data_IF_029051382501
#
_entry.id   IF_029051382501
#
_cell.length_a   1.000
_cell.length_b   1.000
_cell.length_c   1.000
_cell.angle_alpha   90.00
_cell.angle_beta   90.00
_cell.angle_gamma   90.00
#
_symmetry.space_group_name_H-M   'P 1'
#
loop_
_entity.id
_entity.type
_entity.pdbx_description
1 polymer ?
#
# COMPACT_ATOMS: atom_id res chain seq x y z
N UNK A 1 20.59 -27.68 -18.95
CA UNK A 1 19.83 -27.59 -17.59
C UNK A 1 18.41 -26.70 -17.39
N UNK A 2 17.30 -27.54 -17.59
CA UNK A 2 15.98 -26.29 -18.11
C UNK A 2 15.59 -26.07 -16.92
N UNK A 3 15.02 -24.81 -16.71
CA UNK A 3 14.22 -24.16 -16.26
C UNK A 3 13.01 -24.24 -16.00
N UNK A 4 12.37 -25.54 -15.36
CA UNK A 4 11.00 -25.75 -15.29
C UNK A 4 9.99 -24.41 -14.29
N UNK A 5 9.04 -23.75 -14.84
CA UNK A 5 8.95 -22.53 -13.83
C UNK A 5 8.02 -23.50 -12.71
N UNK A 6 8.28 -22.86 -11.54
CA UNK A 6 7.90 -23.23 -10.65
C UNK A 6 6.31 -23.39 -10.66
N UNK A 7 5.36 -24.20 -11.40
CA UNK A 7 3.80 -23.97 -11.52
C UNK A 7 2.88 -24.88 -10.38
N UNK A 8 3.62 -24.62 -9.16
CA UNK A 8 2.85 -25.29 -8.03
C UNK A 8 1.80 -24.86 -7.18
N UNK A 9 1.29 -23.31 -7.73
CA UNK A 9 0.25 -22.65 -6.67
C UNK A 9 -1.25 -22.67 -8.12
N UNK A 10 -2.34 -22.79 -7.54
CA UNK A 10 -2.91 -22.68 -8.82
C UNK A 10 -4.18 -22.17 -7.59
N UNK A 11 -5.00 -21.36 -8.19
CA UNK A 11 -6.13 -20.03 -7.80
C UNK A 11 -7.31 -20.63 -8.20
N UNK A 12 -8.06 -20.63 -7.25
CA UNK A 12 -9.87 -20.70 -7.65
C UNK A 12 -10.35 -19.42 -8.36
N UNK A 13 -11.07 -19.63 -9.02
CA UNK A 13 -12.08 -18.28 -10.38
C UNK A 13 -11.99 -17.39 -9.06
N UNK A 14 -12.66 -17.87 -7.99
CA UNK A 14 -12.91 -16.31 -7.20
C UNK A 14 -12.07 -15.67 -6.23
N UNK A 15 -10.77 -16.58 -5.92
CA UNK A 15 -9.50 -15.97 -5.81
C UNK A 15 -8.89 -14.86 -6.79
N UNK A 16 -8.95 -15.52 -8.22
CA UNK A 16 -8.82 -14.75 -9.56
C UNK A 16 -9.38 -13.54 -9.71
N UNK A 17 -10.78 -13.68 -9.72
CA UNK A 17 -11.65 -12.27 -9.25
C UNK A 17 -11.40 -11.29 -8.50
N UNK A 18 -11.31 -11.85 -6.98
CA UNK A 18 -10.33 -10.86 -5.93
C UNK A 18 -9.68 -10.09 -6.20
N UNK A 19 -8.13 -11.01 -6.92
CA UNK A 19 -7.25 -10.26 -6.95
C UNK A 19 -7.14 -9.46 -8.71
N UNK A 20 -7.94 -9.71 -9.13
CA UNK A 20 -7.73 -8.96 -10.75
C UNK A 20 -8.90 -8.01 -10.85
N UNK A 21 -9.77 -7.86 -9.73
CA UNK A 21 -11.27 -6.97 -9.71
C UNK A 21 -12.04 -7.15 -10.76
N UNK A 22 -12.17 -8.33 -11.82
CA UNK A 22 -12.65 -9.02 -12.86
C UNK A 22 -14.20 -9.38 -11.92
N UNK A 23 -14.93 -9.75 -12.60
CA UNK A 23 -16.31 -10.89 -12.08
C UNK A 23 -16.16 -12.20 -12.58
N UNK A 24 -16.33 -13.10 -11.89
CA UNK A 24 -16.50 -14.32 -11.91
C UNK A 24 -16.62 -15.22 -13.43
N UNK A 25 -18.18 -13.85 -13.94
CA UNK A 25 -18.59 -14.16 -14.98
C UNK A 25 -17.90 -13.74 -16.47
N UNK A 26 -17.08 -12.55 -16.06
CA UNK A 26 -16.31 -12.12 -17.27
C UNK A 26 -15.17 -12.85 -17.46
N UNK A 27 -14.54 -13.38 -16.41
CA UNK A 27 -13.10 -14.66 -16.44
C UNK A 27 -13.88 -15.57 -17.39
N UNK A 28 -15.05 -16.33 -16.92
CA UNK A 28 -15.84 -17.55 -17.88
C UNK A 28 -16.05 -16.73 -19.42
N UNK A 29 -16.50 -16.15 -19.69
CA UNK A 29 -16.48 -15.15 -20.60
C UNK A 29 -15.39 -15.46 -21.79
N UNK A 30 -14.09 -14.29 -21.02
CA UNK A 30 -13.13 -14.42 -21.76
C UNK A 30 -12.90 -15.77 -22.24
N UNK A 31 -12.90 -16.88 -21.38
CA UNK A 31 -12.30 -18.56 -21.58
C UNK A 31 -12.97 -18.91 -22.79
N UNK A 32 -13.94 -19.09 -22.33
CA UNK A 32 -15.31 -19.46 -23.81
C UNK A 32 -15.63 -19.17 -24.92
N UNK A 33 -15.92 -17.55 -24.71
CA UNK A 33 -16.52 -16.63 -25.99
C UNK A 33 -15.43 -16.01 -26.85
N UNK A 34 -13.96 -16.21 -26.12
CA UNK A 34 -12.89 -15.36 -26.76
C UNK A 34 -11.56 -15.87 -26.71
N UNK A 35 -11.08 -17.16 -26.02
CA UNK A 35 -10.75 -17.84 -26.19
C UNK A 35 -9.32 -17.42 -25.63
N UNK A 36 -9.24 -16.53 -24.62
CA UNK A 36 -8.05 -16.19 -24.58
C UNK A 36 -7.48 -16.56 -23.05
N UNK A 37 -7.83 -17.69 -22.19
CA UNK A 37 -7.48 -17.96 -21.06
C UNK A 37 -7.84 -19.25 -21.17
N UNK A 38 -6.78 -20.22 -20.30
CA UNK A 38 -7.35 -21.67 -20.70
C UNK A 38 -6.70 -22.28 -19.14
N UNK A 39 -7.77 -22.43 -18.26
CA UNK A 39 -7.76 -22.77 -17.12
C UNK A 39 -7.15 -24.19 -16.97
N UNK A 40 -6.45 -24.83 -16.33
CA UNK A 40 -6.75 -26.33 -15.88
C UNK A 40 -7.66 -26.46 -15.11
N UNK A 41 -8.23 -27.72 -15.29
CA UNK A 41 -9.56 -28.74 -14.90
C UNK A 41 -9.20 -29.82 -13.80
N UNK A 42 -9.52 -29.12 -12.35
CA UNK A 42 -8.56 -29.84 -10.92
C UNK A 42 -10.00 -31.87 -11.06
N UNK A 43 -9.89 -32.28 -10.06
CA UNK A 43 -10.30 -33.56 -10.35
C UNK A 43 -11.53 -33.47 -9.69
N UNK A 44 -12.08 -32.09 -9.58
CA UNK A 44 -13.43 -31.78 -9.21
C UNK A 44 -14.05 -31.14 -10.02
N UNK A 45 -13.54 -30.80 -11.35
CA UNK A 45 -14.28 -30.46 -12.35
C UNK A 45 -13.79 -28.74 -12.57
N UNK A 46 -13.27 -28.05 -10.97
CA UNK A 46 -13.16 -26.65 -11.16
C UNK A 46 -11.99 -26.14 -12.04
N UNK A 47 -12.01 -24.91 -12.27
CA UNK A 47 -11.60 -24.21 -13.01
C UNK A 47 -10.32 -23.59 -11.84
N UNK A 48 -8.84 -23.70 -12.57
CA UNK A 48 -7.69 -23.94 -12.03
C UNK A 48 -6.83 -22.85 -12.48
N UNK A 49 -6.44 -21.66 -11.98
CA UNK A 49 -5.65 -20.57 -12.97
C UNK A 49 -4.17 -20.58 -12.18
N UNK A 50 -3.25 -20.30 -12.77
CA UNK A 50 -1.82 -20.12 -12.41
C UNK A 50 -1.54 -18.73 -12.18
N UNK A 51 -0.72 -18.28 -11.58
CA UNK A 51 0.24 -16.70 -11.60
C UNK A 51 0.03 -15.91 -12.64
N UNK A 52 0.73 -16.56 -13.64
CA UNK A 52 0.57 -16.27 -15.21
C UNK A 52 -1.00 -15.97 -15.58
N UNK A 53 -1.90 -16.80 -15.47
CA UNK A 53 -3.12 -16.30 -16.12
C UNK A 53 -3.47 -15.37 -15.21
N UNK A 54 -3.53 -15.15 -14.05
CA UNK A 54 -3.55 -13.89 -13.06
C UNK A 54 -2.90 -12.75 -14.04
N UNK A 55 -1.28 -12.63 -14.08
CA UNK A 55 -1.18 -11.86 -14.52
C UNK A 55 -1.63 -11.09 -16.43
N UNK A 56 -1.85 -12.06 -16.86
CA UNK A 56 -2.87 -12.43 -18.54
C UNK A 56 -4.02 -11.60 -18.14
N UNK A 57 -4.91 -11.73 -17.19
CA UNK A 57 -6.27 -10.86 -16.79
C UNK A 57 -6.06 -9.94 -16.64
N UNK A 58 -4.75 -9.53 -15.64
CA UNK A 58 -4.77 -7.91 -15.39
C UNK A 58 -4.39 -7.29 -16.39
N UNK A 59 -3.26 -7.98 -17.45
CA UNK A 59 -3.52 -7.50 -18.56
C UNK A 59 -4.25 -6.69 -19.73
N UNK A 60 -4.86 -7.92 -19.60
CA UNK A 60 -5.93 -7.73 -20.25
C UNK A 60 -7.07 -6.59 -20.11
N UNK A 61 -7.22 -6.59 -18.81
CA UNK A 61 -7.87 -5.39 -18.24
C UNK A 61 -7.50 -3.83 -18.18
N UNK A 62 -6.07 -3.77 -18.50
CA UNK A 62 -5.67 -2.68 -18.55
C UNK A 62 -5.61 -2.19 -19.87
N UNK A 63 -5.66 -3.28 -20.81
CA UNK A 63 -5.95 -2.50 -22.07
C UNK A 63 -6.93 -2.00 -22.66
N UNK A 64 -7.87 -2.80 -21.85
CA UNK A 64 -9.51 -2.18 -22.02
C UNK A 64 -9.78 -0.63 -21.01
N UNK A 65 -9.35 -0.74 -19.75
CA UNK A 65 -9.17 0.83 -19.36
C UNK A 65 -8.51 1.87 -20.03
N UNK A 66 -7.30 1.54 -21.65
CA UNK A 66 -6.75 1.92 -22.24
C UNK A 66 -7.90 2.20 -23.04
N UNK A 67 -9.16 2.14 -23.20
CA UNK A 67 -9.99 2.17 -24.39
C UNK A 67 -9.65 1.11 -25.72
N UNK A 68 -8.84 0.06 -25.46
CA UNK A 68 -9.42 -1.01 -26.43
C UNK A 68 -10.77 -1.96 -25.82
N UNK A 69 -11.10 -2.85 -27.03
CA UNK A 69 -12.35 -3.60 -27.07
C UNK A 69 -11.90 -5.02 -26.80
N UNK A 70 -12.63 -6.02 -25.67
CA UNK A 70 -11.96 -7.48 -25.89
C UNK A 70 -12.72 -8.48 -26.95
N UNK A 71 -12.90 -7.91 -28.05
CA UNK A 71 -13.06 -8.10 -29.27
C UNK A 71 -12.05 -8.18 -30.51
N UNK A 72 -11.16 -6.83 -30.44
CA UNK A 72 -10.60 -6.36 -31.01
C UNK A 72 -8.73 -7.20 -30.36
N UNK A 73 -8.83 -7.69 -28.96
CA UNK A 73 -7.37 -8.47 -28.36
C UNK A 73 -7.67 -9.61 -28.37
N UNK A 74 -9.08 -10.48 -28.87
CA UNK A 74 -9.15 -11.65 -29.17
C UNK A 74 -8.59 -11.64 -30.97
N UNK A 75 -8.47 -11.42 -31.28
CA UNK A 75 -8.03 -11.08 -32.78
C UNK A 75 -6.68 -11.14 -33.00
N UNK A 76 -5.81 -10.09 -32.05
CA UNK A 76 -4.83 -10.43 -31.62
C UNK A 76 -4.11 -12.34 -31.63
N UNK A 77 -5.08 -12.59 -30.50
CA UNK A 77 -4.71 -13.84 -30.28
C UNK A 77 -3.94 -14.09 -28.60
N UNK A 78 -3.85 -14.95 -28.28
CA UNK A 78 -3.43 -15.07 -26.52
C UNK A 78 -1.92 -15.08 -27.19
N UNK A 79 -1.06 -15.83 -27.48
CA UNK A 79 0.07 -15.55 -28.18
C UNK A 79 0.55 -14.76 -28.10
N UNK A 80 0.32 -13.33 -28.75
CA UNK A 80 0.77 -12.10 -29.19
C UNK A 80 0.47 -11.61 -28.19
N UNK A 81 -0.69 -11.53 -27.27
CA UNK A 81 -0.53 -10.80 -26.17
C UNK A 81 0.38 -10.78 -24.96
N UNK A 82 0.06 -12.70 -24.72
CA UNK A 82 1.31 -12.77 -23.88
C UNK A 82 2.26 -12.13 -23.98
N UNK A 83 2.83 -12.05 -25.34
CA UNK A 83 4.21 -11.12 -25.48
C UNK A 83 4.28 -10.18 -25.23
N UNK A 84 3.60 -9.63 -25.60
CA UNK A 84 3.12 -7.90 -25.23
C UNK A 84 3.22 -7.35 -24.28
N UNK A 85 2.56 -8.25 -23.40
CA UNK A 85 2.69 -7.86 -21.57
C UNK A 85 3.62 -8.45 -20.86
N UNK A 86 4.83 -9.07 -21.14
CA UNK A 86 6.27 -8.78 -21.35
C UNK A 86 7.04 -7.26 -21.09
N UNK A 87 6.96 -6.89 -22.40
CA UNK A 87 6.91 -5.44 -22.68
C UNK A 87 6.35 -4.47 -22.46
N UNK A 88 5.33 -4.55 -21.45
CA UNK A 88 5.16 -3.43 -20.94
C UNK A 88 6.22 -2.16 -20.76
N UNK A 89 5.56 -0.72 -21.04
CA UNK A 89 6.67 0.25 -21.00
C UNK A 89 6.66 0.61 -19.24
N UNK A 90 8.24 0.41 -18.79
CA UNK A 90 8.38 1.62 -17.33
C UNK A 90 7.88 3.04 -17.88
N UNK A 91 6.83 3.44 -17.01
CA UNK A 91 6.88 4.57 -16.53
C UNK A 91 7.23 5.60 -15.59
N UNK A 92 8.51 6.17 -15.88
CA UNK A 92 9.74 6.81 -15.20
C UNK A 92 9.55 7.83 -14.62
N UNK A 93 8.21 8.43 -15.01
CA UNK A 93 7.96 10.11 -14.73
C UNK A 93 7.87 10.19 -13.62
N UNK A 94 7.41 9.71 -12.92
CA UNK A 94 7.85 10.12 -11.28
C UNK A 94 8.95 9.89 -10.25
N UNK A 95 10.01 9.31 -11.07
CA UNK A 95 11.23 9.01 -10.39
C UNK A 95 12.37 10.16 -11.28
N UNK A 96 13.09 10.84 -10.15
CA UNK A 96 14.20 11.43 -10.50
C UNK A 96 15.04 10.56 -11.61
N UNK A 97 15.28 11.44 -12.80
CA UNK A 97 16.48 10.91 -14.25
C UNK A 97 17.63 9.86 -13.35
N UNK A 98 17.83 10.81 -12.28
CA UNK A 98 19.30 10.05 -11.19
C UNK A 98 19.43 8.87 -10.81
N UNK A 99 18.03 8.34 -10.18
CA UNK A 99 17.75 6.72 -10.04
C UNK A 99 16.88 5.88 -11.16
N UNK A 100 16.99 6.51 -12.40
CA UNK A 100 16.61 5.34 -13.58
C UNK A 100 17.15 4.09 -13.97
N UNK A 101 18.28 3.96 -13.60
CA UNK A 101 19.08 3.02 -13.63
C UNK A 101 19.04 2.23 -12.68
N UNK A 102 19.17 2.70 -11.18
CA UNK A 102 18.86 1.88 -9.94
C UNK A 102 17.30 1.25 -10.09
N UNK A 103 16.76 1.90 -10.19
CA UNK A 103 15.50 1.48 -10.55
C UNK A 103 14.67 0.23 -12.04
N UNK A 104 15.23 0.49 -12.76
CA UNK A 104 15.44 -0.98 -13.91
C UNK A 104 16.36 -1.68 -13.35
N UNK A 105 17.13 -1.87 -12.46
CA UNK A 105 18.20 -2.91 -11.80
C UNK A 105 16.95 -3.93 -10.66
N UNK A 106 16.13 -2.84 -9.59
CA UNK A 106 15.85 -3.32 -9.12
C UNK A 106 14.38 -3.85 -9.28
N UNK A 107 13.68 -3.61 -10.45
CA UNK A 107 12.82 -4.24 -11.64
C UNK A 107 12.86 -5.31 -11.67
N UNK A 108 14.46 -5.53 -12.10
CA UNK A 108 15.41 -6.99 -13.09
C UNK A 108 15.48 -7.85 -11.75
N UNK A 109 16.15 -7.33 -10.42
CA UNK A 109 16.25 -8.10 -9.35
C UNK A 109 14.85 -8.63 -9.16
N UNK A 110 13.88 -8.21 -9.16
CA UNK A 110 12.51 -8.26 -7.98
C UNK A 110 12.07 -9.54 -9.27
N UNK A 111 12.35 -8.94 -11.09
CA UNK A 111 11.73 -10.41 -11.43
C UNK A 111 12.40 -11.80 -11.27
N UNK A 112 14.13 -12.05 -11.33
CA UNK A 112 14.95 -12.64 -10.81
C UNK A 112 14.77 -13.35 -9.43
N UNK A 113 13.74 -12.50 -8.40
CA UNK A 113 13.94 -12.99 -7.01
C UNK A 113 14.67 -13.05 -5.91
N UNK A 114 15.89 -11.87 -6.59
CA UNK A 114 17.04 -11.83 -5.68
C UNK A 114 17.04 -11.29 -4.76
N UNK A 115 15.88 -11.40 -3.44
CA UNK A 115 16.13 -11.06 -2.40
C UNK A 115 17.38 -10.32 -1.87
N UNK A 116 18.33 -10.65 -1.94
CA UNK A 116 19.61 -10.40 -1.45
C UNK A 116 20.00 -9.25 -1.87
N UNK A 117 20.04 -8.98 -2.94
CA UNK A 117 20.68 -8.05 -3.86
C UNK A 117 19.72 -6.93 -3.68
N UNK A 118 18.12 -7.15 -4.15
CA UNK A 118 17.44 -6.41 -3.41
C UNK A 118 17.32 -5.70 -1.50
N UNK A 119 17.60 -6.21 -0.99
CA UNK A 119 18.19 -5.87 0.54
C UNK A 119 19.27 -4.98 0.32
N UNK A 120 20.17 -5.56 -0.19
CA UNK A 120 21.61 -4.73 -0.65
C UNK A 120 21.23 -3.18 -1.00
N UNK A 121 20.46 -3.30 -1.61
CA UNK A 121 20.05 -1.78 -3.09
C UNK A 121 19.05 -0.48 -1.75
N UNK A 122 18.22 -1.24 -1.60
CA UNK A 122 17.94 -0.84 -0.20
C UNK A 122 18.48 -0.05 0.90
N UNK A 123 19.40 -1.11 1.66
CA UNK A 123 20.06 -0.75 2.53
C UNK A 123 21.39 0.25 1.80
N UNK A 124 22.20 0.19 0.37
CA UNK A 124 22.58 1.13 -0.15
C UNK A 124 21.84 2.69 -0.25
N UNK A 125 20.84 2.83 -0.49
CA UNK A 125 20.10 3.83 -0.71
C UNK A 125 19.87 4.26 0.59
N UNK A 126 19.84 3.83 1.68
CA UNK A 126 19.24 4.44 2.96
C UNK A 126 20.56 5.12 3.56
N UNK A 127 21.87 4.20 3.60
CA UNK A 127 23.00 4.43 3.95
C UNK A 127 24.03 5.55 3.25
N UNK A 128 23.29 5.66 2.30
CA UNK A 128 23.86 6.82 1.19
C UNK A 128 23.14 8.55 1.37
N UNK A 129 22.05 8.15 1.70
CA UNK A 129 21.14 9.88 1.90
C UNK A 129 20.34 10.07 2.77
N UNK A 130 20.50 8.90 3.98
CA UNK A 130 19.25 8.50 5.00
C UNK A 130 18.29 8.05 4.66
N UNK A 131 17.24 7.11 5.88
CA UNK A 131 15.96 6.44 5.05
C UNK A 131 14.86 7.25 4.72
N UNK A 132 14.68 8.25 5.12
CA UNK A 132 13.37 9.67 4.84
C UNK A 132 13.53 9.99 3.23
N UNK A 133 15.12 10.42 3.31
CA UNK A 133 15.25 10.89 1.68
C UNK A 133 15.20 9.62 0.60
N UNK A 134 15.67 8.76 0.94
CA UNK A 134 15.41 7.16 0.61
C UNK A 134 13.96 7.00 0.57
N UNK A 135 13.18 6.96 0.98
CA UNK A 135 11.71 6.59 0.96
C UNK A 135 10.99 7.86 -0.40
N UNK A 136 11.34 9.36 0.25
CA UNK A 136 10.60 10.23 -0.52
C UNK A 136 11.29 10.19 -2.13
N UNK A 137 12.54 9.98 -2.02
CA UNK A 137 13.19 10.06 -3.46
C UNK A 137 13.39 8.99 -4.45
N UNK A 138 13.21 7.65 -4.12
CA UNK A 138 13.40 6.48 -4.61
C UNK A 138 12.27 5.06 -4.24
N UNK A 139 12.39 4.93 -2.92
CA UNK A 139 11.26 3.74 -2.64
C UNK A 139 9.74 3.71 -3.07
N UNK A 140 9.57 4.96 -2.25
CA UNK A 140 7.79 5.53 -2.97
C UNK A 140 7.58 5.30 -4.47
N UNK A 141 8.14 6.23 -5.18
CA UNK A 141 7.64 6.25 -6.75
C UNK A 141 8.20 5.15 -6.80
N UNK A 142 9.27 4.27 -6.51
CA UNK A 142 9.77 2.60 -6.78
C UNK A 142 8.16 1.69 -6.93
N UNK A 143 7.73 1.83 -5.47
CA UNK A 143 7.02 1.20 -5.05
C UNK A 143 5.80 1.56 -5.71
N UNK A 144 5.18 2.46 -6.63
CA UNK A 144 4.21 2.87 -7.00
C UNK A 144 3.96 2.67 -8.28
N UNK A 145 5.20 2.52 -9.11
CA UNK A 145 5.63 2.04 -10.50
C UNK A 145 5.31 0.55 -10.40
N UNK A 146 6.16 -0.45 -9.67
CA UNK A 146 5.98 -1.73 -9.10
C UNK A 146 4.55 -2.28 -9.13
N UNK A 147 3.23 -0.90 -8.56
CA UNK A 147 1.91 -1.48 -8.13
C UNK A 147 1.60 -1.10 -9.45
N UNK A 148 1.96 -0.53 -9.93
CA UNK A 148 1.36 -0.01 -11.73
C UNK A 148 1.74 -0.89 -12.75
N UNK A 149 2.59 -1.76 -12.58
CA UNK A 149 3.67 -2.58 -13.13
C UNK A 149 2.61 -4.11 -13.41
N UNK A 150 2.59 -3.98 -11.74
CA UNK A 150 1.68 -5.34 -11.54
C UNK A 150 -0.09 -5.32 -12.08
N UNK A 151 -0.59 -4.25 -11.76
CA UNK A 151 -2.03 -3.74 -12.28
C UNK A 151 -2.25 -3.78 -13.77
N UNK A 152 -1.01 -3.99 -14.76
CA UNK A 152 -1.45 -4.29 -15.89
C UNK A 152 -0.45 -5.22 -16.40
N UNK A 153 0.05 -5.87 -15.50
CA UNK A 153 0.25 -7.45 -15.50
C UNK A 153 1.43 -7.54 -15.98
N UNK A 154 2.27 -6.54 -16.11
CA UNK A 154 3.71 -6.32 -16.66
C UNK A 154 4.65 -6.91 -15.41
N UNK A 155 4.23 -7.22 -14.31
CA UNK A 155 4.90 -7.76 -12.93
C UNK A 155 3.90 -8.64 -12.38
N UNK A 156 4.67 -9.78 -11.76
CA UNK A 156 3.75 -10.99 -10.80
C UNK A 156 3.53 -9.76 -9.39
N UNK A 157 2.60 -10.93 -9.27
CA UNK A 157 2.36 -10.14 -7.56
C UNK A 157 3.35 -10.64 -6.75
N UNK A 158 4.30 -11.99 -7.14
CA UNK A 158 5.39 -12.88 -6.15
C UNK A 158 6.49 -11.47 -6.45
N UNK A 159 6.78 -10.81 -7.46
CA UNK A 159 7.52 -10.12 -7.97
C UNK A 159 7.28 -8.82 -7.16
N UNK A 160 6.01 -8.29 -7.07
CA UNK A 160 5.87 -6.99 -6.41
C UNK A 160 6.16 -7.01 -5.02
N UNK A 161 5.24 -8.12 -4.47
CA UNK A 161 5.97 -8.68 -3.08
C UNK A 161 7.03 -8.82 -2.70
N UNK A 162 7.81 -9.37 -3.60
CA UNK A 162 9.52 -9.13 -2.94
C UNK A 162 10.06 -8.60 -2.26
N UNK A 163 9.60 -7.12 -3.26
CA UNK A 163 10.65 -5.29 -2.82
C UNK A 163 9.67 -4.83 -1.64
N UNK A 164 7.71 -5.21 -1.84
CA UNK A 164 7.77 -4.42 -0.68
C UNK A 164 7.30 -5.51 0.61
N UNK A 165 7.59 -6.43 0.56
CA UNK A 165 8.19 -6.76 2.24
C UNK A 165 9.31 -6.45 2.61
N UNK A 166 10.34 -6.21 1.69
CA UNK A 166 11.43 -5.77 2.29
C UNK A 166 11.47 -4.58 2.62
N UNK A 167 10.99 -3.61 2.26
CA UNK A 167 10.95 -2.48 2.33
C UNK A 167 10.24 -2.64 3.99
N UNK A 168 9.32 -3.20 3.92
CA UNK A 168 8.46 -3.01 5.00
C UNK A 168 9.18 -3.67 6.10
N UNK A 169 10.06 -4.71 6.37
CA UNK A 169 11.21 -5.35 6.83
C UNK A 169 11.59 -4.70 7.39
N UNK A 170 12.29 -3.53 6.37
CA UNK A 170 13.22 -2.58 6.61
C UNK A 170 12.99 -1.75 7.99
N UNK A 171 11.66 -0.64 7.51
CA UNK A 171 10.75 -0.44 8.45
C UNK A 171 10.52 -0.56 9.71
N UNK A 172 10.06 -2.18 9.72
CA UNK A 172 9.74 -2.52 11.31
C UNK A 172 11.16 -2.41 12.04
N UNK A 173 12.44 -3.13 11.29
CA UNK A 173 13.28 -3.23 11.83
C UNK A 173 13.78 -1.73 12.22
N UNK A 174 13.69 -0.66 12.11
CA UNK A 174 14.12 0.68 12.61
C UNK A 174 13.06 1.00 13.79
N UNK A 175 11.30 0.44 13.70
CA UNK A 175 11.02 0.25 14.65
C UNK A 175 10.97 0.06 15.99
N UNK A 176 11.85 -1.95 15.97
CA UNK A 176 12.20 -2.22 17.06
C UNK A 176 13.43 -1.75 17.71
N UNK A 177 14.05 -0.52 17.31
CA UNK A 177 15.14 0.72 18.29
C UNK A 177 14.10 0.78 19.44
N UNK A 178 14.98 1.39 20.72
CA UNK A 178 13.92 2.19 21.66
C UNK A 178 13.67 3.36 21.70
N UNK A 179 12.10 3.84 21.29
CA UNK A 179 12.07 4.81 20.89
C UNK A 179 12.53 6.13 22.32
N UNK A 180 12.70 7.64 21.66
CA UNK A 180 13.10 8.24 22.46
C UNK A 180 12.36 8.12 23.61
N UNK A 181 12.98 8.48 24.62
CA UNK A 181 12.78 8.53 25.86
C UNK A 181 11.84 10.61 26.17
N UNK A 182 11.06 10.21 26.67
CA UNK A 182 10.09 11.41 27.61
C UNK A 182 9.08 11.84 26.38
N UNK A 183 9.31 11.31 25.05
CA UNK A 183 8.33 11.75 23.67
C UNK A 183 6.96 11.51 23.91
N UNK A 184 5.96 12.47 23.02
CA UNK A 184 4.49 12.33 23.45
C UNK A 184 4.22 11.31 22.66
N UNK A 185 3.27 10.51 23.02
CA UNK A 185 2.35 8.72 22.46
C UNK A 185 1.98 9.13 21.42
N UNK A 186 2.31 8.41 20.22
CA UNK A 186 1.07 7.97 18.97
C UNK A 186 1.07 6.62 18.68
N UNK A 187 -0.63 6.22 18.72
CA UNK A 187 -0.95 5.20 17.89
C UNK A 187 -1.25 5.34 16.04
N UNK A 188 -0.52 3.79 15.51
CA UNK A 188 -0.57 3.74 14.68
C UNK A 188 -1.09 3.31 14.13
N UNK A 189 -2.18 2.90 12.89
CA UNK A 189 -2.80 1.73 12.24
C UNK A 189 -3.21 1.58 11.17
N UNK A 190 -4.05 0.19 10.52
CA UNK A 190 -4.69 0.09 9.26
C UNK A 190 -6.11 -0.05 9.80
N UNK A 191 -7.22 0.52 9.08
CA UNK A 191 -8.35 0.34 10.22
C UNK A 191 -8.46 -1.11 9.42
N UNK A 192 -9.62 -1.68 9.40
CA UNK A 192 -10.43 -2.60 9.46
C UNK A 192 -10.62 -3.17 7.78
N UNK A 193 -10.03 -4.36 7.28
CA UNK A 193 -10.22 -4.52 6.38
C UNK A 193 -8.97 -4.39 4.98
N UNK A 194 -7.90 -3.38 5.72
CA UNK A 194 -6.48 -2.42 5.44
C UNK A 194 -5.90 -3.13 5.85
N UNK A 195 -4.74 -3.75 5.05
CA UNK A 195 -3.38 -4.41 4.65
C UNK A 195 -2.30 -4.02 4.29
N UNK A 196 -2.51 -2.58 3.71
CA UNK A 196 -1.71 -1.69 3.21
C UNK A 196 -0.41 -1.32 4.32
N UNK A 197 0.55 -1.45 4.68
CA UNK A 197 1.39 -1.02 5.71
C UNK A 197 2.45 -0.57 5.79
N UNK A 198 2.73 -0.38 4.36
CA UNK A 198 3.96 0.96 4.28
C UNK A 198 4.19 2.17 4.70
N UNK A 199 2.95 2.96 4.23
CA UNK A 199 2.47 4.14 4.50
C UNK A 199 2.37 4.27 5.76
N UNK A 200 1.15 3.83 6.52
CA UNK A 200 1.41 4.13 8.16
C UNK A 200 2.90 3.28 8.79
N UNK A 201 3.37 2.44 8.55
CA UNK A 201 4.77 1.99 9.45
C UNK A 201 5.43 3.27 8.52
N UNK A 202 6.00 3.84 7.60
CA UNK A 202 6.47 4.82 7.55
C UNK A 202 6.32 6.29 8.62
N UNK A 203 4.82 6.26 8.46
CA UNK A 203 4.14 7.39 9.41
C UNK A 203 5.22 6.89 10.66
N UNK A 204 5.05 5.97 11.40
CA UNK A 204 5.34 5.73 12.78
C UNK A 204 7.01 5.91 12.36
N UNK A 205 7.30 5.42 11.93
CA UNK A 205 9.01 5.73 11.53
C UNK A 205 9.35 7.41 11.33
N UNK A 206 8.72 8.43 10.90
CA UNK A 206 9.16 9.52 11.02
C UNK A 206 8.65 10.49 12.41
N UNK A 207 7.47 9.83 12.81
CA UNK A 207 7.22 10.50 13.79
C UNK A 207 8.08 10.14 14.59
N UNK A 208 8.87 8.84 15.18
CA UNK A 208 9.72 8.63 16.03
C UNK A 208 10.93 9.30 15.74
N UNK A 209 11.59 9.70 14.65
CA UNK A 209 12.40 10.47 14.48
C UNK A 209 12.59 12.08 14.69
N UNK A 210 10.69 12.10 14.63
CA UNK A 210 10.75 13.68 15.15
C UNK A 210 10.01 13.41 17.04
N UNK A 211 10.87 12.65 17.44
CA UNK A 211 10.68 12.52 18.96
C UNK A 211 9.57 11.66 19.99
N UNK A 212 8.43 11.36 18.58
CA UNK A 212 7.39 10.96 19.23
C UNK A 212 7.84 9.27 20.00
N UNK A 213 7.17 9.09 20.86
CA UNK A 213 7.03 7.23 21.36
C UNK A 213 5.96 6.78 19.93
N UNK A 214 6.08 6.68 18.91
CA UNK A 214 5.15 6.07 18.00
C UNK A 214 5.49 4.29 17.88
N UNK A 215 3.46 3.82 18.50
CA UNK A 215 3.19 2.65 18.75
C UNK A 215 2.63 2.01 17.24
N UNK A 216 3.43 1.04 16.57
CA UNK A 216 2.33 0.37 15.13
C UNK A 216 1.92 -0.26 15.62
N UNK A 217 0.32 -0.48 15.78
CA UNK A 217 -0.33 -1.76 16.13
C UNK A 217 -0.86 -2.64 15.04
N UNK A 218 -0.33 -2.49 13.63
CA UNK A 218 -0.37 -3.76 12.65
C UNK A 218 -1.37 -3.51 11.73
N UNK A 219 -1.85 -4.11 10.92
CA UNK A 219 -2.70 -3.84 9.62
C UNK A 219 -3.83 -4.74 10.35
N UNK A 220 -5.17 -4.43 9.45
CA UNK A 220 -6.61 -4.72 9.93
C UNK A 220 -6.98 -4.65 11.42
N UNK A 221 -6.71 -3.47 12.28
CA UNK A 221 -6.85 -2.95 13.44
C UNK A 221 -8.68 -3.07 13.83
N UNK A 222 -9.25 -3.90 14.62
CA UNK A 222 -10.34 -3.72 15.10
C UNK A 222 -10.48 -2.50 16.23
N UNK A 223 -11.64 -2.17 16.10
CA UNK A 223 -11.73 -0.60 17.22
C UNK A 223 -11.65 -1.07 18.89
N UNK A 224 -11.90 -2.41 18.77
CA UNK A 224 -11.55 -3.08 19.90
C UNK A 224 -10.21 -2.92 20.60
N UNK A 225 -9.40 -3.42 19.94
CA UNK A 225 -7.85 -3.40 19.75
C UNK A 225 -7.44 -1.95 20.29
N UNK A 226 -7.96 -0.67 19.20
CA UNK A 226 -7.89 0.33 19.40
C UNK A 226 -7.74 0.72 20.61
N UNK A 227 -9.07 0.53 20.93
CA UNK A 227 -9.17 1.22 22.24
C UNK A 227 -8.39 -0.11 24.45
N UNK A 228 -8.54 -1.18 23.38
CA UNK A 228 -7.53 -1.70 24.29
C UNK A 228 -5.96 -1.27 24.25
N UNK A 229 -5.69 -0.50 22.91
CA UNK A 229 -3.74 0.29 23.19
C UNK A 229 -4.12 1.51 24.06
N UNK A 230 -5.62 2.60 23.68
CA UNK A 230 -5.61 4.00 24.46
C UNK A 230 -5.75 3.34 26.05
N UNK A 231 -5.95 2.70 25.96
CA UNK A 231 -6.45 2.40 27.79
C UNK A 231 -5.43 2.32 28.64
N UNK A 232 -3.88 1.82 27.75
CA UNK A 232 -2.67 1.29 28.80
C UNK A 232 -2.03 2.66 28.59
N UNK A 233 -1.73 3.67 27.93
CA UNK A 233 -1.14 4.82 27.28
C UNK A 233 -1.75 6.39 27.74
N UNK A 234 -0.96 7.51 27.70
CA UNK A 234 -1.26 9.34 27.65
C UNK A 234 -1.24 8.94 26.17
N UNK A 235 -2.28 8.99 24.95
CA UNK A 235 -1.93 9.15 23.75
C UNK A 235 -2.31 10.11 23.41
N UNK A 236 -1.12 10.98 22.24
CA UNK A 236 -1.70 12.18 22.27
C UNK A 236 -1.84 12.30 20.63
N UNK A 237 -1.73 11.09 19.95
CA UNK A 237 -2.32 11.30 18.98
C UNK A 237 -2.47 9.86 18.14
N UNK A 238 -3.29 9.71 17.14
CA UNK A 238 -4.25 8.48 16.37
C UNK A 238 -4.05 9.01 15.17
N UNK A 239 -3.42 8.07 14.48
CA UNK A 239 -2.95 7.96 12.84
C UNK A 239 -3.97 6.65 12.37
N UNK A 240 -4.25 6.87 11.76
CA UNK A 240 -5.43 5.72 10.93
C UNK A 240 -5.38 5.65 9.42
N UNK A 241 -4.80 4.49 8.79
CA UNK A 241 -4.34 4.51 7.40
C UNK A 241 -5.53 3.44 7.00
N UNK A 242 -5.97 4.07 5.33
CA UNK A 242 -6.87 3.62 4.48
C UNK A 242 -7.01 3.52 3.49
N UNK A 243 -5.99 2.68 2.61
CA UNK A 243 -6.11 2.03 1.45
C UNK A 243 -7.44 2.11 0.53
N UNK A 244 -8.06 0.91 1.11
CA UNK A 244 -9.51 0.65 0.49
C UNK A 244 -10.54 1.42 0.75
N UNK A 245 -11.83 1.82 0.40
CA UNK A 245 -12.72 2.68 0.74
C UNK A 245 -13.41 1.69 1.63
N UNK A 246 -14.03 2.09 2.79
CA UNK A 246 -14.14 1.22 4.22
C UNK A 246 -16.16 1.47 3.68
N UNK A 247 -16.43 2.08 2.99
CA UNK A 247 -18.32 2.15 2.80
C UNK A 247 -18.75 3.24 4.45
N UNK A 248 -19.47 3.92 3.91
CA UNK A 248 -19.92 4.90 4.78
C UNK A 248 -20.04 4.78 6.35
N UNK A 249 -21.19 3.69 5.97
CA UNK A 249 -22.16 2.78 7.17
C UNK A 249 -20.63 2.70 8.31
N UNK A 250 -19.71 1.90 7.84
CA UNK A 250 -18.35 1.20 8.70
C UNK A 250 -17.85 2.47 9.21
N UNK A 251 -17.41 3.65 8.31
CA UNK A 251 -16.55 4.58 8.95
C UNK A 251 -16.96 5.14 9.75
N UNK A 252 -18.82 5.81 9.57
CA UNK A 252 -19.34 6.63 10.65
C UNK A 252 -19.38 5.34 12.08
N UNK A 253 -19.92 4.51 12.04
CA UNK A 253 -19.56 3.65 13.12
C UNK A 253 -18.43 4.00 14.03
N UNK A 254 -17.12 3.67 13.00
CA UNK A 254 -16.03 4.02 13.68
C UNK A 254 -15.21 5.20 14.43
N UNK A 255 -15.93 6.14 13.57
CA UNK A 255 -15.54 7.79 13.89
C UNK A 255 -16.43 8.08 14.72
N UNK A 256 -17.76 7.59 15.30
CA UNK A 256 -18.36 7.75 16.80
C UNK A 256 -17.89 6.94 17.76
N UNK A 257 -17.50 5.99 17.53
CA UNK A 257 -16.77 4.97 18.82
C UNK A 257 -15.53 6.07 19.15
N UNK A 258 -14.38 6.55 17.98
CA UNK A 258 -13.35 6.91 18.22
C UNK A 258 -13.57 8.30 19.12
N UNK A 259 -14.77 9.03 18.80
CA UNK A 259 -14.64 10.59 19.40
C UNK A 259 -15.25 10.53 20.75
N UNK A 260 -16.08 9.24 20.70
CA UNK A 260 -16.36 8.91 22.64
C UNK A 260 -15.33 8.79 23.47
N UNK A 261 -14.35 7.80 22.84
CA UNK A 261 -13.22 7.23 23.74
C UNK A 261 -12.22 7.96 23.82
N UNK A 262 -11.71 9.02 22.97
CA UNK A 262 -11.07 9.82 23.22
C UNK A 262 -10.99 11.03 24.34
N UNK A 263 -9.65 11.04 24.57
CA UNK A 263 -9.70 12.40 25.39
C UNK A 263 -9.77 13.89 25.17
N UNK A 264 -10.27 14.89 25.16
CA UNK A 264 -9.70 15.21 24.91
C UNK A 264 -8.50 16.41 24.80
N UNK A 265 -7.64 15.57 24.66
CA UNK A 265 -6.00 16.00 24.35
C UNK A 265 -5.12 15.25 23.36
N UNK A 266 -6.73 14.17 23.01
CA UNK A 266 -5.69 13.06 21.81
C UNK A 266 -6.55 14.15 20.07
N UNK A 267 -5.60 13.77 19.66
CA UNK A 267 -5.63 14.10 17.89
C UNK A 267 -5.67 13.15 17.40
N UNK A 268 -6.85 12.99 16.10
CA UNK A 268 -7.17 12.16 15.23
C UNK A 268 -6.47 12.23 14.06
N UNK A 269 -5.82 11.99 13.24
CA UNK A 269 -5.46 12.25 11.89
C UNK A 269 -6.03 10.53 11.12
N UNK A 270 -6.16 11.07 9.79
CA UNK A 270 -6.37 10.05 8.61
C UNK A 270 -5.70 9.97 7.40
N UNK A 271 -5.44 9.10 6.86
CA UNK A 271 -4.48 8.63 5.74
C UNK A 271 -4.74 8.13 4.66
N UNK A 272 -4.05 8.09 3.39
CA UNK A 272 -4.65 7.57 2.31
C UNK A 272 -5.86 7.35 1.49
N UNK A 273 -5.97 7.06 0.43
CA UNK A 273 -7.05 7.34 -0.87
C UNK A 273 -8.43 6.85 -0.21
N UNK A 274 -8.62 5.50 0.62
CA UNK A 274 -9.77 5.40 1.05
C UNK A 274 -10.71 5.93 1.71
N UNK A 275 -10.09 7.05 2.29
CA UNK A 275 -10.26 8.61 3.24
C UNK A 275 -10.89 9.30 2.58
N UNK A 276 -10.60 9.47 1.25
CA UNK A 276 -10.71 10.48 0.40
C UNK A 276 -11.96 11.29 0.34
N UNK A 277 -12.89 10.00 -0.20
CA UNK A 277 -14.65 10.24 -0.59
C UNK A 277 -15.22 11.22 0.78
N UNK A 278 -14.75 10.44 2.42
CA UNK A 278 -14.96 11.02 3.16
C UNK A 278 -14.80 12.39 3.82
N UNK A 279 -14.01 12.84 3.37
CA UNK A 279 -12.86 14.29 3.97
C UNK A 279 -14.13 15.29 4.28
N UNK A 280 -15.23 15.50 3.85
CA UNK A 280 -16.42 16.35 4.52
C UNK A 280 -17.27 16.06 5.68
N UNK A 281 -17.27 14.53 6.08
CA UNK A 281 -17.29 13.97 7.00
C UNK A 281 -16.35 14.17 8.23
N UNK A 282 -15.29 13.57 7.87
CA UNK A 282 -14.02 13.65 8.91
C UNK A 282 -13.78 15.54 9.58
N UNK A 283 -14.14 16.50 8.61
CA UNK A 283 -14.02 17.98 9.06
C UNK A 283 -14.95 17.83 9.89
N UNK A 284 -16.04 17.62 9.89
CA UNK A 284 -17.16 17.28 11.25
C UNK A 284 -16.83 17.07 12.73
N UNK A 285 -16.21 15.79 12.04
CA UNK A 285 -15.47 15.05 13.33
C UNK A 285 -14.09 15.92 14.36
N UNK A 286 -13.62 16.97 13.21
CA UNK A 286 -12.62 17.68 13.87
C UNK A 286 -11.18 16.30 13.46
N UNK A 287 -11.23 15.80 12.53
CA UNK A 287 -10.00 14.88 12.09
C UNK A 287 -9.55 15.32 11.16
N UNK A 288 -8.32 15.19 10.77
CA UNK A 288 -7.46 15.86 9.75
C UNK A 288 -7.15 14.72 9.41
N UNK A 289 -6.90 15.28 7.70
CA UNK A 289 -7.13 14.59 6.60
C UNK A 289 -5.69 14.78 6.10
N UNK A 290 -5.06 13.87 5.74
CA UNK A 290 -3.44 13.98 4.81
C UNK A 290 -3.40 13.46 3.93
N UNK A 291 -2.69 13.71 2.65
CA UNK A 291 -2.99 13.03 1.58
C UNK A 291 -1.10 12.33 1.04
N UNK A 292 -0.46 12.60 1.66
CA UNK A 292 0.85 12.50 1.77
C UNK A 292 1.31 12.43 2.90
N UNK A 293 2.27 10.97 3.33
CA UNK A 293 2.34 10.35 4.47
C UNK A 293 3.77 11.59 5.34
N UNK A 294 4.66 12.58 4.44
CA UNK A 294 5.29 13.68 4.39
C UNK A 294 5.23 14.53 4.86
N UNK A 295 3.63 14.92 5.07
CA UNK A 295 2.56 16.17 5.60
C UNK A 295 2.89 16.11 7.23
N UNK A 296 3.08 14.42 7.46
CA UNK A 296 3.16 14.50 9.14
C UNK A 296 4.76 15.07 9.08
N UNK A 297 5.64 15.52 8.73
CA UNK A 297 6.61 16.57 9.34
C UNK A 297 6.12 17.76 9.74
N UNK A 298 5.03 18.36 8.98
CA UNK A 298 4.63 19.81 8.87
C UNK A 298 3.60 19.95 10.33
N UNK A 299 3.54 19.05 11.16
CA UNK A 299 2.91 18.83 12.47
C UNK A 299 3.66 19.79 13.35
N UNK A 300 5.33 19.22 13.61
CA UNK A 300 5.93 19.56 14.27
C UNK A 300 5.92 21.36 13.75
N UNK A 301 6.14 21.80 12.96
CA UNK A 301 6.75 23.34 12.65
C UNK A 301 5.35 24.06 12.83
N UNK A 302 4.05 23.69 13.13
CA UNK A 302 2.79 23.94 13.11
C UNK A 302 2.31 24.25 14.47
N UNK A 303 2.75 23.37 15.23
CA UNK A 303 2.33 22.52 16.66
C UNK A 303 3.27 23.25 17.38
N UNK A 304 3.97 23.66 17.17
CA UNK A 304 5.32 24.20 18.21
C UNK A 304 6.19 23.43 19.11
N UNK A 305 5.77 22.39 18.54
CA UNK A 305 6.54 21.02 19.77
C UNK A 305 7.59 20.84 19.64
N UNK A 306 8.83 21.77 19.54
CA UNK A 306 9.90 21.74 19.73
C UNK A 306 10.39 21.98 21.05
N UNK A 307 9.58 22.66 22.05
CA UNK A 307 9.61 23.22 22.70
C UNK A 307 9.10 23.58 24.61
N UNK A 308 7.80 22.55 24.30
CA UNK A 308 7.10 21.93 25.19
C UNK A 308 6.10 20.89 24.85
N UNK A 309 6.01 19.44 25.15
CA UNK A 309 4.91 18.78 25.17
C UNK A 309 3.55 18.91 25.62
N UNK A 310 3.37 20.07 26.16
CA UNK A 310 2.40 20.28 27.10
C UNK A 310 1.30 21.43 26.39
N UNK A 311 0.98 21.38 25.46
CA UNK A 311 0.18 22.38 24.64
C UNK A 311 -0.53 21.59 23.45
N UNK A 312 -0.59 20.73 23.35
CA UNK A 312 -1.17 20.17 21.78
C UNK A 312 -2.96 20.28 22.12
N UNK A 313 -3.24 21.40 21.13
CA UNK A 313 -4.81 21.54 21.23
C UNK A 313 -5.20 21.39 20.23
N UNK A 314 -6.21 19.94 19.99
CA UNK A 314 -6.83 19.50 18.51
C UNK A 314 -7.48 21.00 17.90
N UNK A 315 -7.36 21.81 18.13
CA UNK A 315 -7.88 23.47 17.14
C UNK A 315 -7.08 23.93 16.47
N UNK A 316 -5.43 23.36 16.93
CA UNK A 316 -4.44 24.45 16.14
C UNK A 316 -4.69 23.34 14.64
N UNK A 317 -5.08 22.66 14.34
CA UNK A 317 -5.23 21.98 13.31
C UNK A 317 -6.24 22.63 11.88
N UNK A 318 -7.29 23.25 12.92
CA UNK A 318 -8.40 23.60 11.83
C UNK A 318 -8.15 24.82 10.82
N UNK A 319 -6.80 25.32 10.96
CA UNK A 319 -6.21 26.21 9.92
C UNK A 319 -5.91 25.41 8.70
N UNK A 320 -5.80 24.27 8.43
CA UNK A 320 -5.21 24.21 7.45
C UNK A 320 -5.85 23.95 6.24
N UNK A 321 -7.18 24.39 5.93
CA UNK A 321 -8.64 24.02 5.12
C UNK A 321 -8.75 25.11 4.52
N UNK A 322 -8.74 25.95 4.56
CA UNK A 322 -8.61 27.81 3.61
C UNK A 322 -7.63 27.56 2.81
#
# INVERSE_FOLDING_TARGET
MSNIPNDSQKYRIKSVASTTGLSTHVIRKWEERYNLVHPQRGPNGYRLFTEDDIQFLLYLKSQLDHGESIGQLAQAGEHELRQSMHHVPLNLSGIAPLYWNDTQEMIRLARHQDLRAITTMIEKWINHMGLEKALDSIIFPLLRLIGELWHQGGMSLREEQSVSRLVRQHLINVLREEPPLGGPHALIACVPGDFHEIAPLTAAVLLRGLGWHSIYLGPNVSFEMLEMALRRKQTQLILLACNLEPGEKILRSWLQKITRHLQPSCAVMVGGPGFKPYAPLLRTHNIVYFTQVQDIKTLQQRTGMGESARAFHPSSFISWQS
#
